data_IF_151068876412
#
_entry.id   IF_151068876412
#
_cell.length_a   1.000
_cell.length_b   1.000
_cell.length_c   1.000
_cell.angle_alpha   90.00
_cell.angle_beta   90.00
_cell.angle_gamma   90.00
#
_symmetry.space_group_name_H-M   'P 1'
#
loop_
_entity.id
_entity.type
_entity.pdbx_description
1 polymer ?
#
# COMPACT_ATOMS: atom_id res chain seq x y z
N UNK A 1 25.30 36.60 -2.66
CA UNK A 1 23.95 36.16 -2.87
C UNK A 1 23.91 34.92 -1.54
N UNK A 2 23.37 35.08 -0.57
CA UNK A 2 22.82 34.24 0.27
C UNK A 2 22.08 33.17 -0.24
N UNK A 3 22.79 32.23 -0.33
CA UNK A 3 21.56 30.92 -0.71
C UNK A 3 20.92 31.29 0.44
N UNK A 4 19.80 31.06 0.07
CA UNK A 4 18.08 30.64 0.90
C UNK A 4 18.09 29.57 0.37
N UNK A 5 18.81 28.73 1.57
CA UNK A 5 18.99 26.93 1.80
C UNK A 5 17.12 26.78 1.74
N UNK A 6 16.69 26.71 0.30
CA UNK A 6 15.55 25.58 -0.04
C UNK A 6 15.04 24.86 0.84
N UNK A 7 14.78 25.00 2.07
CA UNK A 7 14.20 24.24 2.69
C UNK A 7 12.71 23.08 2.50
N UNK A 8 12.54 22.02 2.94
CA UNK A 8 11.08 21.34 2.79
C UNK A 8 10.06 22.53 3.21
N UNK A 9 9.09 22.28 3.06
CA UNK A 9 7.70 22.73 3.92
C UNK A 9 8.09 21.90 4.99
N UNK A 10 7.96 22.77 6.57
CA UNK A 10 8.13 22.24 7.54
C UNK A 10 6.90 22.13 8.07
N UNK A 11 6.83 21.12 9.15
CA UNK A 11 5.46 20.58 9.47
C UNK A 11 4.60 22.08 10.13
N UNK A 12 5.00 23.31 10.45
CA UNK A 12 4.28 24.10 10.60
C UNK A 12 3.74 24.65 9.60
N UNK A 13 3.90 24.80 8.00
CA UNK A 13 3.34 25.19 7.18
C UNK A 13 2.44 24.20 6.17
N UNK A 14 2.81 23.08 6.70
CA UNK A 14 1.56 21.89 5.96
C UNK A 14 0.24 21.83 6.95
N UNK A 15 0.71 21.98 8.57
CA UNK A 15 -1.47 22.11 9.02
C UNK A 15 -1.71 23.41 8.38
N UNK A 16 -1.75 23.95 7.38
CA UNK A 16 -2.72 25.10 6.91
C UNK A 16 -2.98 24.55 5.83
N UNK A 17 -3.15 22.71 4.94
CA UNK A 17 -3.25 22.36 4.15
C UNK A 17 -4.26 21.70 4.78
N UNK A 18 -5.17 21.31 3.73
CA UNK A 18 -6.67 20.36 4.40
C UNK A 18 -5.47 18.90 4.40
N UNK A 19 -6.13 18.09 4.97
CA UNK A 19 -6.03 16.45 4.77
C UNK A 19 -5.47 15.83 3.71
N UNK A 20 -6.47 16.25 2.67
CA UNK A 20 -6.60 15.82 1.28
C UNK A 20 -4.73 16.02 0.92
N UNK A 21 -5.16 17.46 0.64
CA UNK A 21 -4.14 18.21 -0.12
C UNK A 21 -2.91 17.82 0.82
N UNK A 22 -2.69 17.51 1.79
CA UNK A 22 -1.60 16.89 2.75
C UNK A 22 -1.43 15.82 1.95
N UNK A 23 -2.07 14.86 1.75
CA UNK A 23 -1.90 13.92 1.61
C UNK A 23 -1.39 13.82 0.02
N UNK A 24 -1.93 14.79 -0.66
CA UNK A 24 -1.71 14.87 -1.70
C UNK A 24 -0.32 15.49 -2.20
N UNK A 25 -0.02 15.96 -1.40
CA UNK A 25 1.40 16.59 -1.19
C UNK A 25 2.51 15.48 -0.91
N UNK A 26 1.88 14.73 0.13
CA UNK A 26 2.87 13.41 0.40
C UNK A 26 3.01 12.44 -0.80
N UNK A 27 2.12 12.08 -1.40
CA UNK A 27 1.91 11.46 -2.66
C UNK A 27 2.88 11.60 -3.92
N UNK A 28 2.43 12.71 -4.29
CA UNK A 28 3.58 13.26 -5.32
C UNK A 28 5.04 13.37 -4.62
N UNK A 29 5.75 13.47 -3.99
CA UNK A 29 6.86 13.20 -3.61
C UNK A 29 7.25 11.77 -3.23
N UNK A 30 6.05 11.11 -2.73
CA UNK A 30 7.07 9.54 -3.60
C UNK A 30 6.65 9.00 -4.62
N UNK A 31 5.86 9.51 -5.91
CA UNK A 31 6.06 9.29 -7.34
C UNK A 31 7.02 9.84 -7.34
N UNK A 32 7.59 11.10 -7.37
CA UNK A 32 9.40 11.33 -7.73
C UNK A 32 10.45 10.30 -7.11
N UNK A 33 10.23 9.76 -6.07
CA UNK A 33 11.69 8.68 -6.09
C UNK A 33 11.37 7.42 -5.68
N UNK A 34 9.93 7.00 -6.21
CA UNK A 34 9.64 5.80 -6.53
C UNK A 34 10.11 4.90 -7.80
N UNK A 35 10.79 5.55 -8.36
CA UNK A 35 11.37 4.59 -9.71
C UNK A 35 12.81 3.78 -9.12
N UNK A 36 13.52 4.73 -8.21
CA UNK A 36 14.83 4.43 -7.27
C UNK A 36 14.33 2.58 -6.36
N UNK A 37 13.45 2.44 -6.74
CA UNK A 37 13.09 0.96 -5.74
C UNK A 37 13.34 -0.15 -6.26
N UNK A 38 13.48 0.07 -8.05
CA UNK A 38 14.34 -0.68 -8.98
C UNK A 38 15.54 -0.25 -9.25
N UNK A 39 16.11 0.10 -8.99
CA UNK A 39 18.01 0.54 -8.96
C UNK A 39 18.61 -0.63 -7.79
N UNK A 40 18.10 -1.34 -7.16
CA UNK A 40 18.42 -2.45 -6.29
C UNK A 40 18.96 -3.70 -7.20
N UNK A 41 19.76 -3.63 -7.00
CA UNK A 41 20.99 -5.01 -8.05
C UNK A 41 20.70 -6.61 -6.93
N UNK A 42 19.98 -7.17 -7.85
CA UNK A 42 19.48 -8.80 -7.51
C UNK A 42 19.08 -8.82 -5.85
N UNK A 43 17.81 -8.00 -5.81
CA UNK A 43 16.56 -7.94 -5.01
C UNK A 43 16.11 -9.63 -4.25
N UNK A 44 15.82 -9.38 -3.49
CA UNK A 44 15.20 -10.77 -2.58
C UNK A 44 13.51 -10.85 -3.24
N UNK A 45 13.15 -11.83 -3.98
CA UNK A 45 11.49 -12.42 -4.41
C UNK A 45 10.45 -11.52 -3.88
N UNK A 46 10.56 -11.41 -2.41
CA UNK A 46 9.74 -10.85 -1.54
C UNK A 46 9.84 -9.22 -1.55
N UNK A 47 11.12 -8.39 -1.73
CA UNK A 47 11.04 -7.43 -2.43
C UNK A 47 10.19 -7.18 -3.99
N UNK A 48 10.77 -8.00 -4.84
CA UNK A 48 9.78 -8.17 -5.59
C UNK A 48 8.52 -7.89 -5.58
N UNK A 49 7.94 -8.77 -5.29
CA UNK A 49 6.82 -8.61 -4.98
C UNK A 49 5.65 -7.90 -4.38
N UNK A 50 6.70 -6.69 -3.73
CA UNK A 50 5.91 -5.85 -2.47
C UNK A 50 6.18 -4.45 -3.55
N UNK A 51 7.32 -4.55 -4.42
CA UNK A 51 6.94 -3.21 -4.97
C UNK A 51 6.10 -3.16 -6.71
N UNK A 52 6.15 -4.78 -7.13
CA UNK A 52 5.15 -5.00 -7.80
C UNK A 52 3.72 -4.69 -7.77
N UNK A 53 3.13 -4.75 -5.96
CA UNK A 53 1.91 -4.49 -5.53
C UNK A 53 2.01 -3.31 -5.29
N UNK A 54 2.97 -2.56 -4.98
CA UNK A 54 3.02 -1.05 -4.77
C UNK A 54 2.94 -0.50 -6.27
N UNK A 55 3.54 -0.84 -6.95
CA UNK A 55 3.11 -0.48 -8.45
C UNK A 55 1.81 0.12 -8.75
N UNK A 56 1.33 -1.55 -8.51
CA UNK A 56 -0.47 -1.28 -8.76
C UNK A 56 -1.43 -0.75 -8.37
N UNK A 57 -1.05 -0.07 -6.96
CA UNK A 57 -1.44 0.71 -5.97
C UNK A 57 -1.59 1.91 -6.61
N UNK A 58 -0.50 2.43 -6.72
CA UNK A 58 -0.37 3.82 -7.07
C UNK A 58 -0.92 4.24 -8.81
N UNK A 59 -0.69 3.07 -9.33
CA UNK A 59 -1.88 3.27 -10.73
C UNK A 59 -3.01 3.19 -10.36
N UNK A 60 -3.81 2.85 -9.89
CA UNK A 60 -5.32 2.58 -8.88
C UNK A 60 -5.42 4.25 -8.32
N UNK A 61 -4.39 4.23 -7.49
CA UNK A 61 -4.75 5.69 -6.98
C UNK A 61 -4.44 6.82 -8.42
N UNK A 62 -4.00 7.03 -9.15
CA UNK A 62 -3.85 8.11 -10.11
C UNK A 62 -5.04 7.52 -10.99
N UNK A 63 -5.55 6.43 -11.79
CA UNK A 63 -6.39 5.95 -12.92
C UNK A 63 -7.82 6.23 -12.20
N UNK A 64 -7.98 6.10 -10.83
CA UNK A 64 -9.52 5.20 -10.26
C UNK A 64 -10.21 6.75 -9.94
N UNK A 65 -9.49 7.56 -9.77
CA UNK A 65 -9.79 9.41 -9.02
C UNK A 65 -10.67 8.95 -7.49
N UNK A 66 -9.98 8.26 -6.81
CA UNK A 66 -10.29 8.09 -5.30
C UNK A 66 -10.99 7.41 -5.08
N UNK A 67 -11.47 6.72 -5.48
CA UNK A 67 -12.60 5.20 -5.04
C UNK A 67 -11.57 3.91 -4.39
N UNK A 68 -10.53 3.66 -4.25
CA UNK A 68 -9.63 3.03 -3.56
C UNK A 68 -9.52 3.93 -2.06
N UNK A 69 -9.46 2.58 -1.33
CA UNK A 69 -9.30 2.94 0.31
C UNK A 69 -8.07 2.89 0.24
N UNK A 70 -7.68 4.19 0.70
CA UNK A 70 -6.08 4.02 0.79
C UNK A 70 -5.22 3.36 2.06
N UNK A 71 -6.26 2.44 2.45
CA UNK A 71 -5.91 1.07 3.15
C UNK A 71 -4.90 0.15 2.28
N UNK A 72 -5.50 -0.11 1.07
CA UNK A 72 -4.84 -0.99 -0.01
C UNK A 72 -3.06 -0.50 -0.41
N UNK A 73 -3.15 0.70 -0.63
CA UNK A 73 -1.87 1.33 -0.87
C UNK A 73 -0.76 1.16 0.52
N UNK A 74 -1.41 1.26 1.42
CA UNK A 74 -0.83 1.29 3.28
C UNK A 74 -0.12 -0.19 3.09
N UNK A 75 -1.00 -1.25 2.97
CA UNK A 75 -0.80 -2.53 2.92
C UNK A 75 0.69 -2.95 1.92
N UNK A 76 0.60 -2.22 0.84
CA UNK A 76 1.51 -2.72 -0.57
C UNK A 76 2.64 -1.46 0.61
N UNK A 77 2.48 -0.38 0.87
CA UNK A 77 4.18 0.27 1.37
C UNK A 77 4.72 -0.27 2.44
N UNK A 78 3.82 -0.78 3.44
CA UNK A 78 4.24 -1.63 4.57
C UNK A 78 4.99 -2.92 4.28
N UNK A 79 4.51 -3.88 3.13
CA UNK A 79 5.23 -4.61 2.44
C UNK A 79 6.39 -4.39 2.18
N UNK A 80 6.67 -3.19 1.63
CA UNK A 80 7.81 -2.31 0.90
C UNK A 80 8.83 -2.34 1.86
N UNK A 81 8.48 -1.07 2.92
CA UNK A 81 9.15 -0.97 3.56
C UNK A 81 9.69 -2.25 4.89
N UNK A 82 8.65 -3.03 4.60
CA UNK A 82 9.48 -4.26 5.76
C UNK A 82 10.14 -5.13 4.73
N UNK A 83 9.99 -5.04 3.26
CA UNK A 83 11.29 -5.60 2.82
C UNK A 83 12.54 -5.18 2.64
N UNK A 84 12.10 -3.87 2.22
CA UNK A 84 13.59 -2.88 2.70
C UNK A 84 14.31 -2.79 3.70
N UNK A 85 13.97 -2.65 4.39
CA UNK A 85 14.08 -2.63 6.28
C UNK A 85 15.19 -4.41 6.28
N UNK A 86 14.69 -5.28 5.72
CA UNK A 86 15.19 -6.93 5.62
C UNK A 86 16.67 -6.64 4.92
N UNK A 87 16.18 -5.64 3.70
CA UNK A 87 17.50 -5.76 2.61
C UNK A 87 18.43 -4.79 3.27
N UNK A 88 17.99 -3.66 3.71
CA UNK A 88 19.10 -2.26 4.46
C UNK A 88 19.61 -2.98 5.35
N UNK A 89 19.09 -3.85 6.43
CA UNK A 89 19.86 -4.63 7.72
C UNK A 89 21.01 -5.73 6.69
N UNK A 90 20.58 -6.40 5.85
CA UNK A 90 21.16 -7.01 5.13
C UNK A 90 22.81 -6.14 4.61
N UNK A 91 22.79 -5.28 3.79
CA UNK A 91 23.67 -4.64 2.77
C UNK A 91 24.32 -2.92 3.31
N UNK A 92 23.46 -2.55 4.63
CA UNK A 92 23.86 -1.23 5.04
C UNK A 92 23.71 0.15 3.82
N UNK A 93 22.49 0.27 3.10
CA UNK A 93 22.80 1.25 2.07
C UNK A 93 21.34 2.02 2.83
N UNK A 94 22.08 3.19 3.27
CA UNK A 94 20.64 3.92 4.15
C UNK A 94 19.44 4.50 2.45
N UNK A 95 20.12 4.61 1.80
CA UNK A 95 19.32 5.59 -0.03
C UNK A 95 17.75 4.77 0.17
N UNK A 96 18.19 3.29 0.57
CA UNK A 96 16.72 2.70 0.35
C UNK A 96 15.71 2.72 1.16
N UNK A 97 15.98 2.72 2.26
CA UNK A 97 15.36 2.83 3.60
C UNK A 97 14.59 3.93 3.65
N UNK A 98 15.18 5.18 3.37
CA UNK A 98 14.65 6.57 3.02
C UNK A 98 13.85 6.18 1.66
N UNK A 99 13.81 5.86 0.33
CA UNK A 99 12.90 5.54 -0.39
C UNK A 99 11.96 5.08 -0.07
N UNK A 100 12.18 3.85 0.80
CA UNK A 100 10.51 2.94 1.81
C UNK A 100 9.86 4.08 2.11
N UNK A 101 11.03 4.26 3.45
CA UNK A 101 10.15 5.21 4.25
C UNK A 101 9.18 6.52 3.64
N UNK A 102 9.80 7.35 2.71
CA UNK A 102 9.07 8.45 2.06
C UNK A 102 7.87 7.50 1.15
N UNK A 103 7.68 6.86 0.71
CA UNK A 103 6.76 5.71 -0.01
C UNK A 103 5.79 5.56 1.21
N UNK A 104 6.09 4.74 2.49
CA UNK A 104 5.13 4.63 3.05
C UNK A 104 4.67 5.79 3.38
N UNK A 105 5.09 6.48 4.14
CA UNK A 105 5.04 7.89 4.83
C UNK A 105 3.94 8.60 4.16
N UNK A 106 3.98 8.78 3.03
CA UNK A 106 2.64 9.14 1.69
C UNK A 106 1.71 8.71 1.61
N UNK A 107 1.81 7.35 1.65
CA UNK A 107 0.31 6.21 1.56
C UNK A 107 -0.08 6.31 3.06
N UNK A 108 0.79 6.39 4.01
CA UNK A 108 -0.06 7.11 5.64
C UNK A 108 -1.05 7.92 5.61
N UNK A 109 -0.17 9.26 5.11
CA UNK A 109 -1.16 10.63 4.89
C UNK A 109 -2.67 10.12 3.85
N UNK A 110 -1.91 9.58 2.83
CA UNK A 110 -3.70 8.78 2.11
C UNK A 110 -4.73 8.65 2.65
N UNK A 111 -3.74 7.64 4.15
CA UNK A 111 -5.14 6.73 4.49
C UNK A 111 -5.78 7.46 5.84
N UNK A 112 -4.97 8.44 6.43
CA UNK A 112 -5.05 9.22 7.42
C UNK A 112 -6.41 10.54 6.59
N UNK A 113 -6.49 10.88 5.66
CA UNK A 113 -7.01 11.28 5.35
C UNK A 113 -8.43 10.96 4.24
N UNK A 114 -8.36 9.84 4.12
CA UNK A 114 -9.04 9.12 3.56
C UNK A 114 -10.23 8.09 4.56
N UNK A 115 -9.45 8.14 6.12
CA UNK A 115 -10.17 7.55 7.33
C UNK A 115 -11.83 8.04 7.61
N UNK A 116 -12.02 9.31 7.08
CA UNK A 116 -13.78 9.88 6.97
C UNK A 116 -14.64 8.50 6.69
N UNK A 117 -14.05 7.43 6.43
CA UNK A 117 -15.13 6.58 6.24
C UNK A 117 -15.42 5.51 7.44
N UNK A 118 -16.56 5.58 8.04
CA UNK A 118 -16.61 5.78 9.20
C UNK A 118 -16.96 4.42 10.05
N UNK A 119 -16.49 3.26 9.02
CA UNK A 119 -16.30 1.61 9.09
C UNK A 119 -15.29 0.95 9.45
N UNK A 120 -14.20 1.97 9.06
CA UNK A 120 -12.72 1.06 9.12
C UNK A 120 -11.91 1.08 10.99
N UNK A 121 -12.46 0.38 11.18
CA UNK A 121 -11.73 -0.13 13.34
C UNK A 121 -10.78 -0.36 12.89
N UNK A 122 -9.46 -0.02 12.62
CA UNK A 122 -8.00 -0.02 12.65
C UNK A 122 -8.05 -0.67 13.77
N UNK A 123 -7.36 -2.30 13.98
CA UNK A 123 -6.86 -2.96 14.49
C UNK A 123 -5.86 -2.42 15.53
N UNK A 124 -5.80 -2.57 16.54
CA UNK A 124 -4.90 -1.42 17.86
C UNK A 124 -3.42 -2.42 17.26
N UNK A 125 -3.11 -2.67 16.92
CA UNK A 125 -1.48 -3.67 16.27
C UNK A 125 -1.45 -2.13 15.14
N UNK A 126 -2.19 -1.56 14.12
CA UNK A 126 -2.41 -0.85 13.51
C UNK A 126 -2.41 0.94 13.69
N UNK A 127 -2.80 0.74 15.27
CA UNK A 127 -2.67 2.25 15.59
C UNK A 127 -1.07 2.81 15.39
N UNK A 128 -0.37 3.16 14.50
CA UNK A 128 0.50 3.50 14.82
C UNK A 128 -0.34 5.31 14.28
N UNK A 129 -0.84 5.96 15.33
CA UNK A 129 -1.05 7.29 15.39
C UNK A 129 -0.31 8.71 14.80
N UNK A 130 -0.09 8.11 13.48
CA UNK A 130 0.82 9.43 12.52
C UNK A 130 -0.60 10.19 12.12
N UNK A 131 -0.84 11.49 12.65
CA UNK A 131 -1.47 12.32 11.61
C UNK A 131 -0.67 12.41 10.11
N UNK A 132 -2.21 12.94 9.53
CA UNK A 132 -1.93 13.15 7.74
C UNK A 132 -0.53 13.87 7.93
N UNK A 133 -0.67 15.14 8.90
CA UNK A 133 0.36 15.97 8.70
C UNK A 133 1.92 15.89 8.70
N UNK A 134 2.06 14.66 9.79
CA UNK A 134 3.36 13.47 10.37
C UNK A 134 3.71 12.94 9.09
N UNK A 135 3.05 12.27 9.04
CA UNK A 135 3.24 11.33 7.43
C UNK A 135 3.72 11.73 6.72
N UNK A 136 3.00 13.22 5.93
CA UNK A 136 3.34 13.56 4.74
C UNK A 136 4.68 14.52 5.30
N UNK A 137 5.27 15.13 6.64
CA UNK A 137 6.69 15.91 6.41
C UNK A 137 7.32 14.72 6.63
N UNK A 138 7.18 13.57 7.18
CA UNK A 138 8.51 12.20 6.76
C UNK A 138 8.51 11.63 5.58
N UNK A 139 7.56 11.91 4.90
CA UNK A 139 7.36 11.67 3.35
C UNK A 139 8.79 12.30 2.39
N UNK A 140 8.40 13.94 2.66
CA UNK A 140 9.25 14.61 2.07
C UNK A 140 10.51 14.53 2.84
N UNK A 141 11.09 14.25 4.49
CA UNK A 141 12.25 14.07 4.65
C UNK A 141 13.71 12.93 4.33
N UNK A 142 12.40 11.92 4.14
CA UNK A 142 12.87 10.84 3.57
C UNK A 142 13.61 10.58 1.92
N UNK A 143 12.47 11.28 1.28
CA UNK A 143 12.54 11.48 -0.35
C UNK A 143 13.64 12.20 -0.35
N UNK A 144 13.52 13.72 0.43
CA UNK A 144 15.34 14.44 0.33
C UNK A 144 16.02 13.61 0.30
N UNK A 145 16.34 12.80 1.40
CA UNK A 145 17.00 12.10 2.23
C UNK A 145 17.96 11.32 1.26
N UNK A 146 17.12 10.61 0.15
CA UNK A 146 17.32 9.43 -0.82
C UNK A 146 18.09 9.92 -1.76
N UNK A 147 18.69 11.11 -2.27
CA UNK A 147 19.34 11.69 -2.78
C UNK A 147 18.54 12.17 -4.16
N UNK A 148 17.63 11.97 -4.03
CA UNK A 148 16.33 12.90 -5.42
C UNK A 148 16.81 14.05 -5.32
N UNK A 149 17.86 14.64 -5.08
CA UNK A 149 18.25 16.18 -5.41
C UNK A 149 17.67 17.22 -5.49
N UNK A 150 18.26 18.64 -5.48
CA UNK A 150 17.35 20.06 -5.21
C UNK A 150 16.01 19.58 -6.14
N UNK A 151 15.95 19.33 -7.51
CA UNK A 151 14.62 18.74 -8.22
C UNK A 151 13.98 18.57 -7.71
N UNK A 152 13.94 17.65 -6.61
CA UNK A 152 12.39 17.08 -6.05
C UNK A 152 12.37 17.87 -5.31
N UNK A 153 12.95 18.65 -4.29
CA UNK A 153 12.81 19.92 -3.28
C UNK A 153 11.81 20.79 -3.77
N UNK A 154 12.30 21.05 -5.00
CA UNK A 154 11.50 22.34 -5.67
C UNK A 154 10.54 22.00 -6.65
N UNK A 155 10.23 20.84 -6.83
CA UNK A 155 9.55 20.49 -7.49
C UNK A 155 7.85 20.20 -6.43
N UNK A 156 8.36 19.54 -5.05
CA UNK A 156 7.60 19.58 -3.70
C UNK A 156 7.13 20.85 -3.52
N UNK A 157 8.25 22.00 -3.11
CA UNK A 157 7.86 23.64 -3.28
C UNK A 157 6.96 24.08 -3.64
N UNK A 158 6.98 23.93 -5.13
CA UNK A 158 5.98 24.01 -6.34
C UNK A 158 4.18 23.27 -6.16
N UNK A 159 4.39 22.09 -5.34
CA UNK A 159 3.25 21.92 -5.17
C UNK A 159 2.37 22.65 -4.46
N UNK A 160 3.66 22.47 -3.02
CA UNK A 160 3.29 22.93 -1.57
C UNK A 160 2.30 24.61 -1.81
N UNK A 161 3.31 25.62 -2.59
CA UNK A 161 2.58 26.77 -2.60
C UNK A 161 0.88 26.41 -3.69
N UNK A 162 1.32 26.03 -4.76
CA UNK A 162 -0.14 25.29 -5.67
C UNK A 162 -1.33 25.08 -4.46
N UNK A 163 -1.14 24.25 -3.86
CA UNK A 163 -1.98 23.83 -2.52
C UNK A 163 -2.36 24.68 -1.66
N UNK A 164 -1.25 25.34 -1.14
CA UNK A 164 -1.66 26.59 -0.39
C UNK A 164 -2.61 27.75 -1.12
N UNK A 165 -2.20 27.87 -2.38
CA UNK A 165 -2.81 29.04 -2.92
C UNK A 165 -4.23 28.68 -3.74
N UNK A 166 -4.86 27.48 -3.56
CA UNK A 166 -6.06 26.66 -3.51
C UNK A 166 -7.07 26.97 -3.37
N UNK A 167 -7.77 27.87 -3.53
CA UNK A 167 -9.50 27.92 -3.23
C UNK A 167 -9.94 26.53 -2.82
N UNK A 168 -9.96 25.49 -3.36
CA UNK A 168 -10.62 24.48 -3.39
C UNK A 168 -9.92 23.49 -2.98
N UNK A 169 -10.08 22.06 -1.90
CA UNK A 169 -9.30 20.88 -1.78
C UNK A 169 -8.66 20.16 -2.95
N UNK A 170 -7.81 19.76 -3.36
CA UNK A 170 -7.32 19.08 -4.82
C UNK A 170 -6.26 17.87 -4.16
N UNK A 171 -7.56 16.28 -4.79
CA UNK A 171 -6.78 15.28 -4.36
C UNK A 171 -6.55 14.53 -5.79
N UNK A 172 -6.42 14.95 -6.68
CA UNK A 172 -5.66 14.77 -7.79
C UNK A 172 -4.75 14.80 -8.09
N UNK A 173 -3.78 13.46 -7.71
CA UNK A 173 -2.54 13.50 -8.04
C UNK A 173 -1.68 13.51 -8.81
N UNK A 174 -2.30 13.49 -10.06
CA UNK A 174 -1.76 12.86 -11.40
C UNK A 174 -0.93 13.61 -11.85
N UNK A 175 -0.42 13.12 -13.08
CA UNK A 175 0.84 14.08 -13.92
C UNK A 175 0.46 15.67 -14.37
N UNK A 176 -1.20 15.56 -14.67
CA UNK A 176 -1.71 16.23 -15.37
C UNK A 176 -3.08 17.06 -14.69
N UNK A 177 -3.13 16.71 -13.44
CA UNK A 177 -4.29 17.52 -12.42
C UNK A 177 -3.86 18.57 -11.98
N UNK A 178 -4.34 19.21 -11.47
CA UNK A 178 -4.66 20.56 -11.05
C UNK A 178 -3.56 21.04 -10.62
N UNK A 179 -2.30 20.53 -10.30
CA UNK A 179 -1.34 20.79 -9.56
C UNK A 179 0.00 20.78 -10.80
N UNK A 180 -0.77 20.28 -11.91
CA UNK A 180 0.34 20.49 -13.37
C UNK A 180 1.43 19.07 -13.43
N UNK A 181 2.48 19.30 -14.23
CA UNK A 181 3.24 18.00 -14.35
C UNK A 181 3.68 17.94 -12.88
N UNK A 182 4.32 16.80 -12.80
CA UNK A 182 5.19 16.07 -11.61
C UNK A 182 6.30 17.09 -11.09
N UNK A 183 6.66 17.53 -11.97
CA UNK A 183 8.48 17.99 -11.97
C UNK A 183 7.97 20.03 -11.68
N UNK A 184 7.18 20.37 -12.21
CA UNK A 184 6.64 21.66 -12.76
C UNK A 184 7.38 21.88 -13.78
N UNK A 185 8.09 21.48 -14.73
CA UNK A 185 9.13 21.97 -15.65
C UNK A 185 9.42 20.26 -16.47
N UNK A 186 10.79 20.09 -16.98
CA UNK A 186 11.11 18.79 -17.52
C UNK A 186 11.48 18.48 -16.03
N UNK A 187 11.20 16.63 -16.05
CA UNK A 187 12.38 16.05 -15.33
C UNK A 187 13.46 15.99 -15.10
N UNK A 188 14.50 16.11 -14.07
CA UNK A 188 15.81 15.34 -14.16
C UNK A 188 16.41 14.18 -14.84
N UNK A 189 17.29 14.26 -15.53
CA UNK A 189 17.99 13.27 -16.19
C UNK A 189 17.91 11.92 -15.24
N UNK A 190 18.56 12.12 -13.80
CA UNK A 190 19.07 10.65 -13.47
C UNK A 190 17.20 10.13 -13.00
N UNK A 191 16.13 11.03 -12.90
CA UNK A 191 14.91 11.00 -12.46
C UNK A 191 14.43 9.75 -14.19
N UNK A 192 14.80 10.24 -15.23
CA UNK A 192 14.10 9.54 -16.42
C UNK A 192 14.98 8.05 -16.88
N UNK A 193 16.36 8.30 -16.30
CA UNK A 193 17.42 7.13 -16.49
C UNK A 193 16.70 6.29 -15.12
N UNK A 194 16.04 6.24 -14.01
CA UNK A 194 15.85 5.83 -12.96
C UNK A 194 14.05 5.27 -13.28
N UNK A 195 13.27 5.98 -13.81
CA UNK A 195 11.76 5.59 -14.79
C UNK A 195 11.91 4.81 -15.69
N UNK A 196 13.03 5.00 -16.70
CA UNK A 196 13.21 4.03 -17.59
C UNK A 196 13.95 2.37 -17.04
N UNK A 197 14.49 2.28 -16.23
CA UNK A 197 15.12 1.01 -15.64
C UNK A 197 13.60 0.59 -15.09
N UNK A 198 13.40 1.53 -14.05
CA UNK A 198 12.16 1.09 -12.92
C UNK A 198 10.60 0.34 -14.27
N UNK A 199 10.42 0.83 -15.48
CA UNK A 199 9.17 0.44 -15.96
C UNK A 199 9.87 -0.82 -16.67
N UNK A 200 11.27 -1.28 -17.61
CA UNK A 200 11.60 -2.34 -17.57
C UNK A 200 11.63 -3.40 -16.57
N UNK A 201 12.08 -3.04 -15.46
CA UNK A 201 12.34 -3.49 -14.57
C UNK A 201 10.96 -4.74 -13.56
N UNK A 202 10.07 -3.46 -13.77
CA UNK A 202 8.27 -4.19 -13.19
C UNK A 202 8.11 -5.08 -14.23
N UNK A 203 8.14 -5.16 -15.88
CA UNK A 203 8.19 -5.42 -16.60
C UNK A 203 8.41 -7.24 -16.59
N UNK A 204 9.77 -7.07 -16.58
CA UNK A 204 10.58 -8.35 -15.91
C UNK A 204 10.36 -8.83 -14.61
N UNK A 205 9.84 -8.72 -14.06
CA UNK A 205 9.56 -9.27 -12.71
C UNK A 205 8.20 -9.38 -12.94
N UNK A 206 7.09 -8.65 -13.21
CA UNK A 206 5.88 -9.31 -13.62
C UNK A 206 5.79 -10.46 -14.31
N UNK A 207 6.82 -10.81 -15.30
CA UNK A 207 6.74 -12.09 -16.10
C UNK A 207 7.80 -13.16 -15.49
N UNK A 208 9.01 -12.88 -14.43
CA UNK A 208 9.80 -13.51 -13.74
C UNK A 208 8.74 -14.25 -12.74
N UNK A 209 7.55 -13.69 -12.02
CA UNK A 209 6.73 -13.79 -11.28
C UNK A 209 5.39 -14.19 -11.40
N UNK A 210 5.29 -14.09 -13.02
CA UNK A 210 4.09 -14.34 -13.43
C UNK A 210 3.51 -15.64 -13.90
N UNK A 211 4.33 -16.74 -13.45
CA UNK A 211 4.38 -18.36 -13.83
C UNK A 211 4.05 -19.40 -13.05
N UNK A 212 3.74 -18.96 -11.79
CA UNK A 212 3.45 -19.16 -10.26
C UNK A 212 1.71 -19.69 -10.48
N UNK A 213 1.52 -20.10 -11.30
CA UNK A 213 0.31 -20.22 -11.97
C UNK A 213 -0.50 -20.33 -9.97
N UNK A 214 -1.20 -19.47 -9.58
CA UNK A 214 -2.17 -19.97 -8.77
C UNK A 214 -2.62 -21.16 -9.21
N UNK A 215 -2.67 -22.11 -8.49
CA UNK A 215 -3.66 -22.95 -8.39
C UNK A 215 -5.30 -22.59 -8.19
N UNK A 216 -5.83 -22.11 -8.78
CA UNK A 216 -7.24 -22.15 -9.29
C UNK A 216 -7.55 -23.25 -8.68
N UNK A 217 -7.89 -23.97 -7.76
CA UNK A 217 -9.04 -25.25 -7.37
C UNK A 217 -10.30 -24.26 -8.09
N UNK A 218 -10.39 -25.24 -9.57
CA UNK A 218 -11.83 -24.65 -9.74
C UNK A 218 -12.69 -25.66 -8.69
N UNK A 219 -12.76 -25.21 -7.29
CA UNK A 219 -14.34 -26.11 -7.23
C UNK A 219 -15.16 -25.89 -7.69
N UNK A 220 -16.36 -26.61 -8.25
CA UNK A 220 -17.60 -26.38 -8.89
C UNK A 220 -18.46 -25.72 -7.36
N UNK A 221 -18.48 -24.44 -7.89
CA UNK A 221 -19.59 -23.70 -6.68
C UNK A 221 -19.29 -22.20 -6.56
N UNK A 222 -20.05 -21.59 -7.33
CA UNK A 222 -20.15 -20.10 -7.58
C UNK A 222 -19.21 -19.09 -6.35
N UNK A 223 -18.26 -19.49 -5.51
CA UNK A 223 -17.24 -18.68 -5.01
C UNK A 223 -15.96 -18.68 -5.42
N UNK A 224 -15.33 -17.99 -5.69
CA UNK A 224 -13.32 -17.86 -6.37
C UNK A 224 -12.73 -17.37 -5.01
N UNK A 225 -12.57 -17.97 -4.22
CA UNK A 225 -11.35 -18.34 -3.21
C UNK A 225 -10.13 -18.18 -3.88
N UNK A 226 -9.45 -16.78 -3.49
CA UNK A 226 -8.25 -16.95 -4.27
C UNK A 226 -6.80 -16.81 -2.97
N UNK A 227 -6.38 -17.70 -2.68
CA UNK A 227 -5.32 -17.66 -2.05
C UNK A 227 -3.64 -17.96 -2.14
N UNK A 228 -2.60 -17.18 -2.06
CA UNK A 228 -1.80 -16.85 -2.69
C UNK A 228 -1.07 -18.11 -1.79
N UNK A 229 0.08 -18.51 -2.68
CA UNK A 229 1.22 -19.85 -2.26
C UNK A 229 2.09 -19.47 -0.56
N UNK A 230 1.50 -18.48 -0.03
CA UNK A 230 1.95 -17.94 1.36
C UNK A 230 0.91 -18.48 2.27
N UNK A 231 -0.29 -18.96 2.03
CA UNK A 231 -1.59 -18.96 2.35
C UNK A 231 -2.37 -17.71 3.17
N UNK A 232 -1.97 -16.92 2.03
CA UNK A 232 -2.80 -15.50 2.73
C UNK A 232 -3.91 -15.33 1.65
N UNK A 233 -4.91 -15.49 2.38
CA UNK A 233 -6.26 -14.50 1.94
C UNK A 233 -6.18 -13.41 0.86
N UNK A 234 -6.60 -13.50 -0.88
CA UNK A 234 -6.05 -12.63 -1.64
C UNK A 234 -7.67 -11.49 -1.70
N UNK A 235 -8.73 -12.86 -1.75
CA UNK A 235 -9.98 -12.00 -2.01
C UNK A 235 -10.86 -13.23 -2.34
N UNK A 236 -11.91 -12.94 -1.58
CA UNK A 236 -13.60 -13.96 -1.78
C UNK A 236 -14.42 -12.82 -3.12
N UNK A 237 -14.80 -13.40 -3.87
CA UNK A 237 -15.79 -12.63 -4.68
C UNK A 237 -16.67 -13.93 -5.06
N UNK A 238 -17.96 -13.69 -4.51
CA UNK A 238 -19.06 -14.29 -4.59
C UNK A 238 -19.79 -13.51 -5.62
N UNK A 239 -20.10 -13.73 -6.69
CA UNK A 239 -21.06 -12.97 -7.96
C UNK A 239 -23.25 -12.90 -7.80
N UNK A 240 -22.98 -13.75 -6.69
CA UNK A 240 -24.42 -13.94 -5.83
C UNK A 240 -24.36 -14.25 -4.02
N UNK A 241 -25.46 -13.32 -4.27
CA UNK A 241 -26.05 -12.76 -2.61
C UNK A 241 -26.54 -13.75 -1.65
N UNK A 242 -26.59 -14.84 -2.21
CA UNK A 242 -27.60 -15.60 -1.69
C UNK A 242 -27.43 -16.80 -1.28
N UNK A 243 -25.76 -17.11 -1.71
CA UNK A 243 -25.23 -18.31 -1.28
C UNK A 243 -24.51 -18.22 0.10
N UNK A 244 -24.09 -18.89 0.90
CA UNK A 244 -23.78 -19.27 2.34
C UNK A 244 -22.22 -19.52 1.35
N UNK A 245 -21.10 -18.45 2.06
CA UNK A 245 -19.71 -19.47 1.69
C UNK A 245 -19.31 -20.07 2.29
N UNK A 246 -19.00 -21.49 1.84
CA UNK A 246 -18.62 -22.86 1.63
C UNK A 246 -17.03 -22.93 1.95
N UNK A 247 -16.06 -23.15 3.23
CA UNK A 247 -14.89 -23.14 3.17
C UNK A 247 -14.44 -24.88 3.19
N UNK A 248 -13.63 -25.23 2.71
CA UNK A 248 -13.18 -26.57 3.07
C UNK A 248 -11.74 -26.79 3.95
N UNK A 249 -11.16 -27.19 4.99
CA UNK A 249 -10.29 -27.56 5.48
C UNK A 249 -9.83 -28.65 6.03
N UNK A 250 -8.60 -29.33 4.59
CA UNK A 250 -8.61 -30.97 4.77
C UNK A 250 -7.22 -30.38 6.14
N UNK A 251 -7.12 -31.11 7.37
CA UNK A 251 -6.68 -31.10 8.17
C UNK A 251 -5.14 -31.89 8.24
N UNK A 252 -4.63 -32.85 7.54
CA UNK A 252 -3.96 -33.77 7.58
C UNK A 252 -3.58 -34.61 8.93
N UNK A 253 -2.51 -34.13 9.02
CA UNK A 253 -1.92 -34.97 10.27
C UNK A 253 -2.29 -34.09 11.52
N UNK A 254 -2.78 -33.04 11.53
CA UNK A 254 -2.97 -31.71 12.22
C UNK A 254 -3.59 -32.74 13.79
N UNK A 255 -3.12 -31.76 15.12
CA UNK A 255 -3.61 -32.23 15.91
C UNK A 255 -4.60 -31.35 16.36
N UNK A 256 -5.60 -32.26 17.28
CA UNK A 256 -7.06 -31.55 17.16
C UNK A 256 -6.64 -30.11 18.06
N UNK A 257 -6.34 -29.75 18.89
CA UNK A 257 -5.70 -28.56 19.48
C UNK A 257 -5.46 -27.69 18.13
N UNK A 258 -4.54 -27.61 17.54
CA UNK A 258 -4.26 -26.86 16.26
C UNK A 258 -5.61 -26.84 14.86
N UNK A 259 -5.90 -27.55 15.14
CA UNK A 259 -7.48 -27.79 14.23
C UNK A 259 -8.53 -26.36 14.87
N UNK A 260 -8.56 -26.77 15.87
CA UNK A 260 -9.81 -26.00 16.86
C UNK A 260 -9.44 -24.14 17.28
N UNK A 261 -7.71 -24.56 17.27
CA UNK A 261 -7.38 -23.07 17.17
C UNK A 261 -7.42 -22.42 15.84
N UNK A 262 -7.05 -22.77 15.07
CA UNK A 262 -7.31 -21.90 13.98
C UNK A 262 -8.80 -22.10 13.34
N UNK A 263 -9.71 -22.78 13.46
CA UNK A 263 -11.33 -22.84 13.55
C UNK A 263 -11.90 -21.42 14.65
N UNK A 264 -11.09 -21.45 15.72
CA UNK A 264 -11.39 -20.38 16.94
C UNK A 264 -10.56 -18.83 16.25
N UNK A 265 -9.67 -18.68 15.66
CA UNK A 265 -8.88 -17.58 14.87
C UNK A 265 -9.54 -17.36 13.70
N UNK A 266 -9.91 -18.32 12.59
CA UNK A 266 -10.80 -18.09 11.97
C UNK A 266 -12.18 -17.38 12.29
N UNK A 267 -13.42 -17.63 13.40
CA UNK A 267 -14.62 -17.06 14.06
C UNK A 267 -14.09 -15.41 14.35
N UNK A 268 -12.93 -15.27 14.96
CA UNK A 268 -12.48 -14.05 15.79
C UNK A 268 -12.49 -13.19 14.62
N UNK A 269 -11.83 -13.21 13.40
CA UNK A 269 -11.38 -12.81 12.56
C UNK A 269 -12.69 -12.29 11.55
N UNK A 270 -13.79 -13.41 11.36
CA UNK A 270 -15.18 -12.94 10.90
C UNK A 270 -15.80 -11.79 11.87
N UNK A 271 -16.05 -12.01 13.54
CA UNK A 271 -16.37 -11.07 13.98
C UNK A 271 -15.68 -9.60 13.98
N UNK A 272 -14.25 -9.72 14.01
CA UNK A 272 -13.55 -8.57 13.73
C UNK A 272 -14.26 -7.76 12.46
N UNK A 273 -14.23 -8.43 11.60
CA UNK A 273 -14.62 -8.04 10.06
C UNK A 273 -16.02 -7.35 9.67
N UNK A 274 -16.92 -7.78 11.30
CA UNK A 274 -18.20 -7.07 11.66
C UNK A 274 -18.87 -8.34 11.25
N UNK A 275 -18.67 -9.76 10.94
CA UNK A 275 -19.85 -10.71 10.73
C UNK A 275 -20.25 -11.11 12.32
N UNK A 276 -21.11 -12.32 12.22
CA UNK A 276 -21.71 -12.67 13.45
C UNK A 276 -20.57 -13.91 14.25
N UNK A 277 -19.79 -14.46 13.68
CA UNK A 277 -18.91 -15.67 13.99
C UNK A 277 -19.45 -16.47 12.94
N UNK A 278 -18.54 -17.28 12.86
CA UNK A 278 -18.41 -19.37 12.47
C UNK A 278 -18.67 -19.92 13.17
N UNK A 279 -19.98 -21.06 13.03
CA UNK A 279 -20.33 -22.17 12.97
C UNK A 279 -19.83 -23.32 12.41
N UNK A 280 -18.93 -24.12 13.13
CA UNK A 280 -18.43 -25.39 12.28
C UNK A 280 -19.12 -26.68 12.80
N UNK A 281 -19.49 -27.40 11.83
CA UNK A 281 -20.41 -28.38 11.59
C UNK A 281 -18.83 -29.46 11.24
N UNK A 282 -18.38 -30.55 11.71
CA UNK A 282 -17.64 -31.75 10.82
C UNK A 282 -18.91 -32.79 10.71
N UNK A 283 -18.74 -32.84 9.53
CA UNK A 283 -18.76 -34.10 8.72
C UNK A 283 -17.69 -35.27 8.58
N UNK A 284 -17.34 -36.76 8.60
CA UNK A 284 -16.90 -37.61 8.68
C UNK A 284 -15.16 -36.88 8.19
N UNK A 285 -14.95 -36.00 6.79
CA UNK A 285 -13.93 -35.76 6.21
C UNK A 285 -13.67 -34.66 6.14
N UNK A 286 -14.82 -33.50 6.41
CA UNK A 286 -15.16 -32.17 6.17
C UNK A 286 -15.18 -31.50 7.65
N UNK A 287 -14.90 -29.86 7.72
CA UNK A 287 -15.26 -29.09 8.30
C UNK A 287 -16.06 -27.87 7.63
N UNK A 288 -17.31 -27.69 8.03
CA UNK A 288 -18.22 -26.76 7.19
C UNK A 288 -18.27 -25.51 8.11
N UNK A 289 -17.74 -24.05 7.78
CA UNK A 289 -18.44 -22.85 8.24
C UNK A 289 -19.61 -22.43 7.78
N UNK A 290 -20.31 -22.05 8.89
CA UNK A 290 -21.48 -20.88 8.85
C UNK A 290 -21.73 -20.27 9.33
N UNK A 291 -22.12 -18.75 8.69
CA UNK A 291 -22.29 -17.56 9.47
C UNK A 291 -23.23 -17.77 10.64
N UNK A 292 -23.02 -18.23 11.86
CA UNK A 292 -23.58 -17.90 13.25
C UNK A 292 -24.91 -16.84 13.53
N UNK A 293 -26.42 -17.61 13.21
CA UNK A 293 -27.45 -17.10 13.40
C UNK A 293 -27.72 -17.00 14.80
N UNK A 294 -27.73 -15.89 15.06
CA UNK A 294 -28.06 -15.50 16.99
C UNK A 294 -29.44 -16.02 16.95
N UNK A 295 -30.05 -16.73 17.26
CA UNK A 295 -31.19 -16.96 17.75
C UNK A 295 -31.94 -16.27 18.62
#
# INVERSE_FOLDING_TARGET
>A
MMSDDMELPSKKDLIHLSERSQATYAIRFALRVQPLLASIKDPPVDYKKAVLALDGQFKNLIYENGNLTPFHAFVAANAVKNAADRYVNFKKQSRYYAISAAIRSAVLAASAAGSGYPNANPSPEQSISLTTLDAAFSASLSAGSAGAGRNAVDAALSDYKKLKESPTEVFDISENGPLGKLWHGSPPDWYLEAKKLYDKTIAEWTNELGDDESEIGNLSGSAKISISSSGKLIGVISDDADFPIEFYMDPGDARKETIQNVLECLSDLHIAAGGFGLEFIADDLNIKAMEGITQ
#
